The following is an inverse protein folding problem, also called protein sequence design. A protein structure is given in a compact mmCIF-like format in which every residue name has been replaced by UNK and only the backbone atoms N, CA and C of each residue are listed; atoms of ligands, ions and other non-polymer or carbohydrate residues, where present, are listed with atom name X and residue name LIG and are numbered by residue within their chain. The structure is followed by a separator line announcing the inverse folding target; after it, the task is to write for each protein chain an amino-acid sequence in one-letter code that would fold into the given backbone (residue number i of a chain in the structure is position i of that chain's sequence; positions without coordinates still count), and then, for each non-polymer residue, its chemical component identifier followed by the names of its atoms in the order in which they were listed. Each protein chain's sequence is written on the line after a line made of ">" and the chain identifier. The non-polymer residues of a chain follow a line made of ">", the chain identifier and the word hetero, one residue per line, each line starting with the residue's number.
data_IF_058489111949
#
_entry.id   IF_058489111949
#
_cell.length_a   1.000
_cell.length_b   1.000
_cell.length_c   1.000
_cell.angle_alpha   90.00
_cell.angle_beta   90.00
_cell.angle_gamma   90.00
#
_symmetry.space_group_name_H-M   'P 1'
#
loop_
_entity.id
_entity.type
_entity.pdbx_description
1 polymer ?
#
# COMPACT_ATOMS: atom_id res chain seq x y z
N UNK A 1 3.98 -6.51 -17.13
CA UNK A 1 3.50 -5.96 -16.09
C UNK A 1 2.40 -6.75 -15.26
N UNK A 2 2.18 -6.56 -13.74
CA UNK A 2 1.81 -7.29 -12.87
C UNK A 2 0.53 -7.04 -12.47
N UNK A 3 -0.29 -6.24 -12.77
CA UNK A 3 -1.59 -6.01 -13.28
C UNK A 3 -1.85 -4.55 -13.93
N UNK A 4 -3.25 -4.51 -14.30
CA UNK A 4 -3.97 -3.47 -14.65
C UNK A 4 -3.85 -2.30 -13.98
N UNK A 5 -3.96 -0.93 -14.01
CA UNK A 5 -4.32 0.04 -13.02
C UNK A 5 -5.39 0.33 -13.51
N UNK A 6 -6.40 -0.11 -13.69
CA UNK A 6 -8.28 -0.34 -14.59
C UNK A 6 -8.88 -1.24 -13.74
N UNK A 7 -8.13 -2.24 -12.82
CA UNK A 7 -8.84 -3.64 -12.43
C UNK A 7 -8.83 -2.80 -11.03
N UNK A 8 -8.27 -1.66 -10.32
CA UNK A 8 -8.70 -1.18 -9.24
C UNK A 8 -10.48 -1.05 -8.59
N UNK A 9 -10.74 -2.00 -7.91
CA UNK A 9 -11.89 -1.52 -7.34
C UNK A 9 -12.07 -1.00 -5.88
N UNK A 10 -12.39 0.26 -5.63
CA UNK A 10 -12.74 0.89 -4.47
C UNK A 10 -13.71 0.20 -3.13
N UNK A 11 -13.21 -0.39 -2.12
CA UNK A 11 -14.31 -0.68 -1.35
C UNK A 11 -14.38 0.37 -0.23
N UNK A 12 -15.80 0.26 0.19
CA UNK A 12 -16.53 0.97 1.56
C UNK A 12 -17.53 -0.01 2.88
N UNK A 13 -16.83 0.61 3.90
CA UNK A 13 -17.22 0.58 4.96
C UNK A 13 -17.35 1.09 6.11
N UNK A 14 -17.44 0.92 7.06
CA UNK A 14 -17.60 1.74 8.45
C UNK A 14 -16.41 1.91 8.90
N UNK A 15 -15.89 2.81 9.38
CA UNK A 15 -14.80 3.21 9.96
C UNK A 15 -13.96 4.47 9.38
N UNK A 16 -12.63 4.51 10.14
CA UNK A 16 -11.70 5.21 9.72
C UNK A 16 -10.23 4.02 8.63
N UNK A 17 -10.99 4.40 7.71
CA UNK A 17 -10.43 3.27 6.40
C UNK A 17 -10.41 3.82 4.79
N UNK A 18 -9.83 3.61 4.16
CA UNK A 18 -10.36 3.70 2.74
C UNK A 18 -9.42 2.61 2.03
N UNK A 19 -9.80 2.13 1.09
CA UNK A 19 -8.78 1.21 -0.11
C UNK A 19 -9.92 0.25 -0.92
N UNK A 20 -8.89 -0.43 -1.18
CA UNK A 20 -9.62 -1.56 -2.09
C UNK A 20 -8.63 -2.68 -3.12
N UNK A 21 -9.31 -3.01 -3.92
CA UNK A 21 -8.68 -4.19 -4.67
C UNK A 21 -8.02 -3.98 -5.76
N UNK A 22 -6.79 -4.36 -6.84
CA UNK A 22 -6.41 -4.80 -7.49
C UNK A 22 -6.64 -6.11 -8.11
N UNK A 23 -6.27 -6.67 -9.37
CA UNK A 23 -6.29 -7.71 -9.79
C UNK A 23 -5.03 -7.79 -10.51
N UNK A 24 -4.47 -9.53 -9.84
CA UNK A 24 -2.63 -9.57 -10.77
C UNK A 24 -3.34 -10.22 -12.39
N UNK A 25 -2.51 -10.04 -12.86
CA UNK A 25 -2.76 -10.26 -14.82
C UNK A 25 -2.35 -11.56 -14.45
N UNK A 26 -2.76 -12.22 -15.85
CA UNK A 26 -2.82 -13.35 -16.65
C UNK A 26 -0.97 -14.13 -16.25
N UNK A 27 -0.69 -14.82 -15.21
CA UNK A 27 0.93 -15.39 -15.07
C UNK A 27 1.56 -14.81 -14.15
N UNK A 28 0.94 -13.80 -13.63
CA UNK A 28 1.77 -13.06 -12.01
C UNK A 28 1.00 -13.99 -11.10
N UNK A 29 1.50 -14.24 -10.40
CA UNK A 29 0.94 -15.30 -9.08
C UNK A 29 0.90 -14.36 -7.72
N UNK A 30 1.79 -12.98 -7.88
CA UNK A 30 2.26 -12.28 -6.59
C UNK A 30 2.65 -10.80 -7.43
N UNK A 31 3.25 -9.88 -6.50
CA UNK A 31 4.03 -8.47 -6.36
C UNK A 31 4.81 -8.91 -5.87
N UNK A 32 6.19 -9.01 -6.78
CA UNK A 32 7.43 -9.35 -6.61
C UNK A 32 7.73 -9.20 -8.07
N UNK A 33 9.66 -9.49 -7.53
CA UNK A 33 10.38 -9.40 -8.60
C UNK A 33 10.59 -10.73 -9.56
N UNK A 34 11.04 -10.90 -10.73
CA UNK A 34 10.70 -12.15 -11.51
C UNK A 34 9.18 -12.53 -12.16
N UNK A 35 8.71 -11.59 -12.65
CA UNK A 35 7.61 -11.01 -13.28
C UNK A 35 6.20 -11.85 -12.55
N UNK A 36 6.80 -11.90 -11.37
CA UNK A 36 5.59 -11.84 -10.12
C UNK A 36 5.40 -13.72 -9.73
N UNK A 37 6.15 -14.56 -10.17
CA UNK A 37 6.28 -15.79 -9.46
C UNK A 37 6.35 -15.43 -8.26
N UNK A 38 5.79 -16.16 -7.45
CA UNK A 38 5.69 -16.19 -6.16
C UNK A 38 6.93 -17.09 -5.48
N UNK A 39 7.46 -17.94 -6.80
CA UNK A 39 9.02 -19.02 -6.44
C UNK A 39 8.50 -20.48 -5.64
N UNK A 40 8.55 -20.39 -3.93
CA UNK A 40 7.95 -21.79 -3.84
C UNK A 40 7.39 -21.27 -2.28
N UNK A 41 7.14 -19.80 -2.40
CA UNK A 41 5.97 -19.39 -1.39
C UNK A 41 4.34 -19.86 -1.79
N UNK A 42 3.78 -20.88 -0.70
CA UNK A 42 2.30 -21.45 -1.31
C UNK A 42 1.00 -19.84 -1.42
N UNK A 43 0.02 -19.74 -2.00
CA UNK A 43 -0.95 -19.34 -1.29
C UNK A 43 -1.18 -19.06 0.13
N UNK A 44 -1.38 -18.34 0.84
CA UNK A 44 -1.74 -17.85 1.91
C UNK A 44 -3.16 -19.37 2.08
N UNK A 45 -3.11 -20.19 3.67
CA UNK A 45 -4.39 -20.63 3.59
C UNK A 45 -5.49 -20.15 4.03
N UNK A 46 -6.34 -20.80 3.16
CA UNK A 46 -8.05 -20.23 2.86
C UNK A 46 -8.65 -19.13 1.99
N UNK A 47 -7.72 -18.87 1.34
CA UNK A 47 -8.08 -17.99 0.60
C UNK A 47 -8.94 -18.91 -0.79
N UNK A 48 -9.88 -17.74 -1.45
CA UNK A 48 -10.40 -18.35 -2.51
C UNK A 48 -10.19 -18.10 -4.00
N UNK A 49 -10.47 -18.15 -4.67
CA UNK A 49 -10.06 -17.97 -6.17
C UNK A 49 -9.88 -16.66 -6.61
N UNK A 50 -10.62 -16.29 -5.93
CA UNK A 50 -10.70 -14.74 -6.66
C UNK A 50 -9.88 -13.90 -5.32
N UNK A 51 -9.53 -14.27 -4.16
CA UNK A 51 -8.51 -14.06 -3.20
C UNK A 51 -7.13 -14.24 -3.62
N UNK A 52 -6.70 -15.62 -4.25
CA UNK A 52 -5.65 -15.55 -4.42
C UNK A 52 -5.10 -15.09 -5.92
N UNK A 53 -5.62 -14.48 -6.33
CA UNK A 53 -5.62 -13.76 -7.82
C UNK A 53 -6.04 -11.67 -7.53
N UNK A 54 -5.76 -11.27 -6.33
CA UNK A 54 -6.08 -10.12 -6.00
C UNK A 54 -5.04 -9.70 -5.18
N UNK A 55 -5.03 -8.55 -5.18
CA UNK A 55 -4.33 -7.84 -4.43
C UNK A 55 -5.18 -6.90 -3.34
N UNK A 56 -5.05 -6.72 -2.16
CA UNK A 56 -5.92 -5.47 -1.06
C UNK A 56 -5.18 -4.75 -0.67
N UNK A 57 -5.37 -3.38 -1.01
CA UNK A 57 -4.78 -2.24 -0.16
C UNK A 57 -5.68 -1.73 0.65
N UNK A 58 -5.50 -1.23 1.91
CA UNK A 58 -6.40 -0.57 2.49
C UNK A 58 -5.53 0.10 3.37
N UNK A 59 -5.59 1.79 3.49
CA UNK A 59 -5.07 2.97 4.75
C UNK A 59 -5.76 2.57 5.78
N UNK A 60 -5.42 2.05 7.32
CA UNK A 60 -5.69 2.29 8.26
C UNK A 60 -5.53 3.91 9.18
N UNK A 61 -6.70 4.23 9.22
CA UNK A 61 -6.01 6.01 9.86
C UNK A 61 -6.05 5.92 11.48
N UNK A 62 -4.67 6.09 11.82
CA UNK A 62 -3.73 7.23 11.04
C UNK A 62 -2.85 6.88 10.64
N UNK A 63 -2.74 6.27 10.47
CA UNK A 63 -1.14 5.45 10.45
C UNK A 63 -0.67 4.21 9.71
N UNK A 64 -1.21 3.76 9.15
CA UNK A 64 -0.82 2.22 8.58
C UNK A 64 -1.84 2.23 7.59
N UNK A 65 -0.67 1.40 6.45
CA UNK A 65 -1.16 0.78 5.52
C UNK A 65 -0.97 -0.80 5.30
N UNK A 66 -1.78 -1.41 4.93
CA UNK A 66 -1.66 -2.77 4.91
C UNK A 66 -1.91 -3.44 3.38
N UNK A 67 -1.28 -4.01 3.03
CA UNK A 67 -1.43 -4.59 1.79
C UNK A 67 -1.68 -6.15 1.59
N UNK A 68 -2.73 -6.94 1.44
CA UNK A 68 -2.57 -8.54 1.87
C UNK A 68 -2.91 -8.77 -0.02
N UNK A 69 -1.38 -9.80 -0.08
CA UNK A 69 -1.24 -10.17 -0.95
C UNK A 69 -1.51 -11.60 -1.23
N UNK A 70 -1.54 -13.02 -2.35
CA UNK A 70 -2.18 -13.84 -2.00
C UNK A 70 -1.17 -15.19 -1.25
N UNK A 71 0.33 -14.55 -0.84
CA UNK A 71 1.00 -15.21 -0.21
C UNK A 71 2.05 -14.62 0.56
N UNK A 72 1.94 -13.55 0.85
CA UNK A 72 2.57 -12.37 2.00
C UNK A 72 1.60 -11.21 2.93
N UNK A 73 1.57 -10.65 3.68
CA UNK A 73 1.05 -9.34 4.44
C UNK A 73 2.26 -8.51 4.11
N UNK A 74 2.16 -6.89 3.56
CA UNK A 74 3.05 -5.91 3.99
C UNK A 74 2.16 -4.97 4.78
N UNK A 75 2.78 -4.59 5.59
CA UNK A 75 2.57 -3.49 6.34
C UNK A 75 3.51 -2.18 6.51
N UNK A 76 3.57 -1.19 6.78
CA UNK A 76 3.75 -0.24 6.31
C UNK A 76 3.22 0.70 7.50
N UNK A 77 3.77 1.16 8.06
CA UNK A 77 3.46 1.94 9.48
C UNK A 77 4.27 2.97 9.59
N UNK A 78 3.94 4.64 9.75
CA UNK A 78 4.24 5.64 9.23
C UNK A 78 4.37 6.20 10.60
N UNK A 79 5.56 7.20 10.76
CA UNK A 79 5.71 8.00 12.35
C UNK A 79 6.16 8.63 12.14
N UNK A 80 5.17 10.09 12.34
CA UNK A 80 5.57 11.72 12.34
C UNK A 80 6.45 12.25 13.32
N UNK A 81 7.79 12.50 12.35
CA UNK A 81 9.16 12.55 12.92
C UNK A 81 9.29 14.20 12.86
N UNK A 82 8.64 14.86 12.36
CA UNK A 82 8.70 16.21 12.09
C UNK A 82 7.69 16.60 11.58
N UNK A 83 7.37 18.14 11.48
CA UNK A 83 6.91 18.57 10.04
C UNK A 83 7.08 18.48 9.07
N UNK A 84 7.78 18.03 7.82
CA UNK A 84 8.77 17.38 7.07
C UNK A 84 9.11 16.34 6.78
N UNK A 85 8.71 15.37 8.19
CA UNK A 85 9.87 14.06 8.19
C UNK A 85 8.99 13.55 8.95
N UNK A 86 8.65 12.12 7.88
CA UNK A 86 8.01 10.83 8.50
C UNK A 86 9.12 9.74 8.24
N UNK A 87 8.92 8.40 9.48
CA UNK A 87 9.41 7.46 9.52
C UNK A 87 8.62 6.64 9.27
N UNK A 88 8.88 5.22 8.23
CA UNK A 88 8.31 4.45 7.32
C UNK A 88 8.89 3.13 7.86
N UNK A 89 8.05 2.29 8.75
CA UNK A 89 8.84 0.93 8.90
C UNK A 89 7.55 0.12 8.30
N UNK A 90 8.51 -0.73 6.96
CA UNK A 90 7.89 -1.75 6.24
C UNK A 90 8.36 -2.89 6.84
N UNK A 91 7.25 -3.70 6.91
CA UNK A 91 6.88 -5.21 7.55
C UNK A 91 6.28 -6.03 6.51
N UNK A 92 7.20 -7.38 6.49
CA UNK A 92 6.27 -8.50 5.41
C UNK A 92 6.14 -9.52 6.35
N UNK A 93 4.65 -10.01 6.49
CA UNK A 93 4.40 -11.48 7.34
C UNK A 93 4.40 -12.47 6.27
N UNK A 94 4.53 -13.60 6.96
CA UNK A 94 4.11 -14.62 6.18
C UNK A 94 3.66 -16.01 6.99
N UNK A 95 3.29 -16.74 6.22
CA UNK A 95 2.45 -17.99 7.34
C UNK A 95 3.67 -18.90 7.95
N UNK A 96 3.68 -18.68 9.25
CA UNK A 96 4.45 -19.83 9.79
C UNK A 96 5.26 -21.16 9.33
N UNK A 97 4.57 -21.78 8.91
CA UNK A 97 4.76 -22.95 7.61
C UNK A 97 5.12 -22.54 6.45
N UNK A 98 5.04 -21.87 6.11
CA UNK A 98 5.68 -21.23 4.96
C UNK A 98 6.98 -20.65 5.35
N UNK A 99 7.16 -19.95 6.30
CA UNK A 99 8.59 -19.58 6.82
C UNK A 99 9.65 -20.71 7.08
N UNK A 100 8.98 -22.17 7.68
CA UNK A 100 9.99 -22.53 8.15
C UNK A 100 10.09 -23.90 7.17
N UNK A 101 9.99 -23.18 6.14
CA UNK A 101 10.34 -24.24 4.99
C UNK A 101 11.74 -24.03 4.62
N UNK A 102 12.97 -25.21 4.58
CA UNK A 102 13.80 -25.23 3.93
C UNK A 102 14.57 -24.17 2.82
N UNK A 103 13.33 -24.09 1.77
CA UNK A 103 13.74 -23.37 0.43
C UNK A 103 12.70 -22.21 0.74
N UNK A 104 12.38 -21.37 1.74
CA UNK A 104 12.13 -19.88 1.76
C UNK A 104 13.17 -19.02 1.97
N UNK A 105 12.47 -18.25 0.62
CA UNK A 105 13.12 -16.71 0.28
C UNK A 105 12.19 -16.23 0.24
N UNK A 106 11.91 -14.71 0.59
CA UNK A 106 11.40 -13.61 0.79
C UNK A 106 11.57 -12.96 -0.42
N UNK A 107 12.90 -12.90 -0.88
CA UNK A 107 13.80 -11.50 -1.67
C UNK A 107 13.12 -11.31 -2.53
N UNK A 108 12.35 -11.84 -3.42
CA UNK A 108 11.41 -11.38 -4.72
C UNK A 108 10.46 -10.42 -4.41
N UNK A 109 9.81 -10.67 -3.24
CA UNK A 109 8.92 -10.01 -2.53
C UNK A 109 9.41 -8.37 -1.57
N UNK A 110 10.84 -8.20 -1.13
CA UNK A 110 11.33 -7.15 -0.18
C UNK A 110 11.93 -6.72 -1.17
N UNK A 111 12.38 -7.11 -2.57
CA UNK A 111 13.75 -5.89 -3.12
C UNK A 111 12.44 -5.72 -4.01
N UNK A 112 11.40 -5.87 -4.50
CA UNK A 112 10.58 -5.47 -5.69
C UNK A 112 9.77 -4.33 -4.67
N UNK A 113 9.25 -4.63 -3.51
CA UNK A 113 8.89 -3.21 -2.55
C UNK A 113 9.99 -2.15 -1.88
N UNK A 114 11.06 -2.73 -1.97
CA UNK A 114 12.49 -1.51 -1.58
C UNK A 114 12.37 -1.02 -2.64
N UNK A 115 12.44 -1.01 -3.95
CA UNK A 115 12.25 -0.46 -5.45
C UNK A 115 11.05 0.48 -5.35
N UNK A 116 9.91 -0.21 -4.94
CA UNK A 116 8.74 1.04 -5.24
C UNK A 116 8.54 2.08 -4.42
N UNK A 117 9.09 1.25 -2.77
CA UNK A 117 9.29 2.61 -2.00
C UNK A 117 9.59 3.64 -1.98
N UNK A 118 10.74 3.15 -2.27
CA UNK A 118 12.15 4.48 -2.66
C UNK A 118 11.39 5.14 -3.73
N UNK A 119 11.03 5.06 -4.80
CA UNK A 119 10.05 5.55 -5.45
C UNK A 119 8.83 6.84 -5.22
N UNK A 120 8.15 6.02 -4.35
CA UNK A 120 7.25 6.63 -3.71
C UNK A 120 7.39 7.53 -2.81
N UNK A 121 8.47 7.02 -1.68
CA UNK A 121 9.38 8.30 -0.80
C UNK A 121 9.93 9.80 -1.27
N UNK A 122 10.46 9.50 -2.69
CA UNK A 122 11.45 10.17 -3.83
C UNK A 122 10.66 11.15 -4.50
N UNK A 123 9.09 10.78 -4.84
CA UNK A 123 8.30 11.86 -5.17
C UNK A 123 7.48 12.18 -3.96
N UNK A 124 7.33 11.72 -3.21
CA UNK A 124 6.56 11.95 -1.69
C UNK A 124 7.35 13.99 -1.22
N UNK A 125 9.09 13.88 -1.16
CA UNK A 125 9.58 14.48 -0.80
C UNK A 125 10.08 15.51 -2.07
N UNK A 126 10.02 15.42 -3.05
CA UNK A 126 9.41 16.38 -4.16
C UNK A 126 8.60 17.01 -4.00
N UNK A 127 7.80 16.59 -3.80
CA UNK A 127 5.99 16.83 -3.53
C UNK A 127 6.08 18.37 -2.32
N UNK A 128 6.78 17.34 -1.15
CA UNK A 128 7.02 18.31 -0.06
C UNK A 128 7.62 19.90 -0.60
N UNK A 129 8.52 19.50 -1.44
CA UNK A 129 9.66 20.65 -1.56
C UNK A 129 8.53 21.73 -2.30
N UNK A 130 7.55 21.07 -3.39
CA UNK A 130 7.07 21.87 -4.46
C UNK A 130 5.99 22.61 -3.60
N UNK A 131 5.30 22.33 -1.95
CA UNK A 131 4.25 22.46 -1.74
C UNK A 131 4.95 23.70 -0.81
N UNK A 132 6.40 23.97 -0.55
CA UNK A 132 6.79 24.93 0.23
C UNK A 132 7.20 26.05 -0.40
N UNK A 133 7.20 25.89 -1.84
CA UNK A 133 6.94 26.91 -2.82
C UNK A 133 6.27 28.42 -2.43
N UNK A 134 6.42 29.68 -2.69
CA UNK A 134 5.67 30.56 -2.66
C UNK A 134 4.44 30.66 -3.21
N UNK A 135 5.06 30.37 -4.69
CA UNK A 135 4.04 30.17 -5.65
C UNK A 135 3.21 28.73 -5.63
N UNK A 136 2.89 28.33 -4.80
CA UNK A 136 2.61 26.78 -4.52
C UNK A 136 1.05 27.23 -4.27
N UNK A 137 -0.30 26.80 -4.93
CA UNK A 137 -1.27 26.99 -4.94
C UNK A 137 -2.32 25.55 -4.88
N UNK A 138 -3.27 25.12 -4.17
CA UNK A 138 -3.98 23.73 -3.75
C UNK A 138 -4.40 23.40 -5.21
N UNK A 139 -4.39 22.53 -5.46
CA UNK A 139 -4.97 21.59 -6.81
C UNK A 139 -6.19 21.07 -6.45
N UNK A 140 -6.56 20.40 -7.60
CA UNK A 140 -8.30 19.88 -7.21
C UNK A 140 -7.48 18.08 -7.92
N UNK A 141 -8.54 17.10 -6.68
CA UNK A 141 -8.10 15.81 -6.95
C UNK A 141 -8.85 15.27 -8.05
N UNK A 142 -8.44 14.67 -8.84
CA UNK A 142 -8.80 13.69 -10.03
C UNK A 142 -9.95 12.95 -9.58
N UNK A 143 -10.93 12.24 -10.49
CA UNK A 143 -12.16 11.01 -10.40
C UNK A 143 -11.07 10.21 -9.80
N UNK A 144 -9.43 10.13 -10.00
CA UNK A 144 -9.22 8.56 -9.78
C UNK A 144 -8.20 8.88 -7.83
N UNK A 145 -8.19 9.89 -7.50
CA UNK A 145 -7.99 10.31 -6.07
C UNK A 145 -8.92 10.28 -5.09
N UNK A 146 -9.97 9.58 -5.53
CA UNK A 146 -11.31 9.20 -3.57
C UNK A 146 -10.45 9.41 -2.90
N UNK A 147 -9.40 8.24 -2.79
CA UNK A 147 -9.13 7.91 -1.37
C UNK A 147 -8.27 8.56 -0.36
N UNK A 148 -7.54 9.59 -1.57
CA UNK A 148 -6.75 10.86 -1.19
C UNK A 148 -7.35 11.81 -0.64
N UNK A 149 -8.12 11.92 -1.24
CA UNK A 149 -9.41 13.05 -0.69
C UNK A 149 -10.37 12.95 0.48
N UNK A 150 -10.54 11.08 0.53
CA UNK A 150 -11.09 10.69 2.01
C UNK A 150 -10.19 11.30 2.97
N UNK A 151 -8.64 10.92 2.86
CA UNK A 151 -7.57 11.23 4.02
C UNK A 151 -7.63 12.76 4.17
N UNK A 152 -7.92 13.47 2.93
CA UNK A 152 -7.73 14.60 3.12
C UNK A 152 -8.89 15.37 4.19
N UNK A 153 -10.24 15.09 4.20
CA UNK A 153 -11.27 15.24 4.11
C UNK A 153 -10.98 14.96 5.73
N UNK A 154 -10.37 13.78 6.32
CA UNK A 154 -10.19 12.81 7.87
C UNK A 154 -9.47 13.73 8.80
N UNK A 155 -8.65 14.31 7.85
CA UNK A 155 -7.51 15.04 8.82
C UNK A 155 -8.31 16.91 8.89
N UNK A 156 -9.10 17.64 8.29
CA UNK A 156 -9.51 18.53 8.35
C UNK A 156 -10.68 18.34 9.37
N UNK A 157 -11.11 17.11 9.62
CA UNK A 157 -12.48 16.78 10.11
C UNK A 157 -11.72 16.99 11.86
N UNK A 158 -10.58 16.46 12.07
CA UNK A 158 -9.78 16.21 13.08
C UNK A 158 -9.50 16.94 13.77
N UNK A 159 -8.86 17.75 12.97
CA UNK A 159 -8.36 19.50 12.91
C UNK A 159 -9.73 19.93 13.72
N UNK A 160 -10.59 20.13 12.83
CA UNK A 160 -11.69 21.36 13.56
C UNK A 160 -11.99 20.54 14.69
N UNK A 161 -12.71 19.39 14.92
CA UNK A 161 -13.38 18.80 16.33
C UNK A 161 -12.19 19.52 17.39
N UNK A 162 -10.69 19.37 16.81
CA UNK A 162 -9.70 19.77 18.25
C UNK A 162 -9.83 21.13 18.25
N UNK A 163 -10.63 22.23 17.57
CA UNK A 163 -10.53 23.58 17.43
C UNK A 163 -11.89 23.46 18.73
N UNK A 164 -12.88 23.06 18.29
CA UNK A 164 -14.30 23.45 19.12
C UNK A 164 -15.07 23.68 17.97
#
# INVERSE_FOLDING_TARGET
>A
RLSDYRSGDTQHGDGNWCGGSMTLNEGAETMGTGDGHAGHRPAIAGLDEREVTSVYYFTLFPNALVSLHPDYVMLHTLWPRDVDRTEVTCEWFFEPETVARDDFDPSDAIDFWDMVNRQDWHVCELAQMGIRAKGFLAGRFSSHEGDVHRFDSLVAERYLEALG
#
